data_IF_440323603778
#
_entry.id   IF_440323603778
#
_cell.length_a   1.000
_cell.length_b   1.000
_cell.length_c   1.000
_cell.angle_alpha   90.00
_cell.angle_beta   90.00
_cell.angle_gamma   90.00
#
_symmetry.space_group_name_H-M   'P 1'
#
loop_
_entity.id
_entity.type
_entity.pdbx_description
1 polymer ?
#
# COMPACT_ATOMS: atom_id res chain seq x y z
N UNK A 1 -2.23 -21.17 -1.82
CA UNK A 1 -1.01 -21.02 -0.43
C UNK A 1 -1.25 -19.70 -0.27
N UNK A 2 -1.67 -19.14 1.00
CA UNK A 2 -1.08 -17.56 1.37
C UNK A 2 0.19 -17.11 0.71
N UNK A 3 0.12 -15.99 0.20
CA UNK A 3 1.58 -15.58 -0.73
C UNK A 3 1.87 -14.76 0.97
N UNK A 4 3.52 -15.65 0.81
CA UNK A 4 4.45 -15.42 1.92
C UNK A 4 4.82 -13.54 1.83
N UNK A 5 4.84 -13.24 3.10
CA UNK A 5 5.56 -11.76 2.98
C UNK A 5 6.56 -10.92 2.24
N UNK A 6 7.62 -11.82 2.14
CA UNK A 6 8.51 -11.81 1.22
C UNK A 6 8.66 -12.05 -0.09
N UNK A 7 7.32 -12.64 -0.59
CA UNK A 7 7.25 -12.32 -2.59
C UNK A 7 6.23 -11.17 -2.23
N UNK A 8 5.20 -11.01 -1.69
CA UNK A 8 4.71 -9.44 -1.17
C UNK A 8 5.71 -8.42 -1.26
N UNK A 9 6.46 -8.19 -0.26
CA UNK A 9 7.23 -6.87 -0.37
C UNK A 9 8.58 -7.31 -1.69
N UNK A 10 9.16 -8.21 -2.19
CA UNK A 10 9.39 -8.24 -3.96
C UNK A 10 8.58 -7.58 -4.81
N UNK A 11 7.24 -8.39 -5.05
CA UNK A 11 6.45 -7.50 -5.69
C UNK A 11 6.29 -6.21 -5.38
N UNK A 12 5.74 -5.93 -4.67
CA UNK A 12 5.96 -3.86 -3.86
C UNK A 12 7.24 -3.28 -4.11
N UNK A 13 8.51 -3.82 -4.09
CA UNK A 13 9.61 -3.09 -3.94
C UNK A 13 9.88 -3.23 -6.14
N UNK A 14 9.33 -3.72 -6.62
CA UNK A 14 9.42 -3.83 -7.79
C UNK A 14 8.02 -2.87 -8.37
N UNK A 15 6.90 -2.53 -7.43
CA UNK A 15 5.96 -1.76 -7.92
C UNK A 15 6.44 -0.13 -7.67
N UNK A 16 6.63 0.42 -6.42
CA UNK A 16 7.49 1.37 -5.85
C UNK A 16 9.68 1.42 -6.93
N UNK A 17 9.75 0.49 -7.67
CA UNK A 17 10.62 0.89 -8.14
C UNK A 17 12.05 0.64 -7.31
N UNK A 18 11.57 0.52 -5.92
CA UNK A 18 12.34 0.70 -5.04
C UNK A 18 12.22 0.24 -3.46
N UNK A 19 12.77 -0.76 -3.18
CA UNK A 19 12.97 -1.14 -1.49
C UNK A 19 13.03 -0.01 -0.47
N UNK A 20 13.79 1.31 -0.80
CA UNK A 20 13.52 2.44 0.31
C UNK A 20 12.18 2.97 -0.31
N UNK A 21 12.13 3.41 -1.32
CA UNK A 21 10.54 4.40 -1.80
C UNK A 21 9.12 3.27 -0.95
N UNK A 22 9.85 1.93 -0.64
CA UNK A 22 8.64 0.85 -0.02
C UNK A 22 8.83 0.82 1.32
N UNK A 23 10.18 1.43 1.87
CA UNK A 23 10.49 1.55 3.26
C UNK A 23 9.53 2.82 3.86
N UNK A 24 9.98 3.61 2.76
CA UNK A 24 9.54 5.38 3.42
C UNK A 24 7.88 5.03 3.04
N UNK A 25 6.91 4.67 2.32
CA UNK A 25 6.12 4.47 2.16
C UNK A 25 5.33 3.50 3.31
N UNK A 26 5.99 2.73 3.70
CA UNK A 26 5.07 1.63 5.24
C UNK A 26 6.20 2.29 6.46
N UNK A 27 6.70 3.55 6.43
CA UNK A 27 7.51 4.05 7.69
C UNK A 27 8.03 3.26 8.75
N UNK A 28 9.21 2.45 7.65
CA UNK A 28 9.77 1.51 8.48
C UNK A 28 11.41 1.87 7.81
N UNK A 29 12.20 0.71 8.54
CA UNK A 29 13.43 1.50 7.64
C UNK A 29 13.80 0.48 6.97
N UNK A 30 14.91 0.76 5.80
CA UNK A 30 14.83 -0.38 4.71
C UNK A 30 15.73 -1.29 5.42
N UNK A 31 16.42 -1.28 6.13
CA UNK A 31 16.56 -2.89 6.57
C UNK A 31 15.87 -3.60 7.17
N UNK A 32 14.71 -2.98 7.82
CA UNK A 32 13.59 -3.33 7.81
C UNK A 32 13.13 -4.86 6.52
N UNK A 33 13.17 -3.75 5.53
CA UNK A 33 12.25 -4.49 4.07
C UNK A 33 13.06 -5.37 3.85
N UNK A 34 14.12 -5.24 3.81
CA UNK A 34 15.20 -6.03 3.55
C UNK A 34 15.32 -7.61 4.06
N UNK A 35 15.45 -7.27 5.71
CA UNK A 35 14.74 -8.47 6.30
C UNK A 35 13.52 -9.56 6.03
N UNK A 36 12.51 -8.94 5.44
CA UNK A 36 10.82 -9.24 5.25
C UNK A 36 11.31 -9.68 4.29
N UNK A 37 12.35 -9.27 3.50
CA UNK A 37 12.32 -10.12 1.69
C UNK A 37 13.04 -11.20 1.78
N UNK A 38 13.92 -11.65 2.90
CA UNK A 38 14.27 -12.36 3.39
C UNK A 38 13.35 -13.53 4.01
N UNK A 39 12.47 -13.24 4.39
CA UNK A 39 11.58 -14.47 5.46
C UNK A 39 11.67 -14.12 6.53
N UNK A 40 11.85 -12.93 7.02
CA UNK A 40 12.54 -12.73 8.49
C UNK A 40 12.14 -11.74 9.56
N UNK A 41 11.26 -12.21 10.53
CA UNK A 41 11.10 -10.60 11.34
C UNK A 41 9.87 -9.40 10.79
N UNK A 42 9.49 -10.29 10.40
CA UNK A 42 7.82 -9.18 10.21
C UNK A 42 6.76 -9.77 11.18
N UNK A 43 6.40 -8.10 11.84
CA UNK A 43 5.49 -8.52 13.16
C UNK A 43 3.77 -8.61 12.50
N UNK A 44 2.94 -8.75 13.13
CA UNK A 44 1.77 -8.84 12.67
C UNK A 44 0.98 -7.65 11.98
N UNK A 45 1.72 -6.97 13.12
CA UNK A 45 1.23 -4.73 12.62
C UNK A 45 1.71 -4.72 11.37
N UNK A 46 2.93 -4.99 11.06
CA UNK A 46 3.60 -4.62 9.39
C UNK A 46 3.46 -5.72 8.87
N UNK A 47 3.03 -6.97 8.99
CA UNK A 47 1.80 -7.36 7.85
C UNK A 47 0.63 -7.52 7.19
N UNK A 48 -0.23 -6.72 8.46
CA UNK A 48 -1.34 -6.23 8.03
C UNK A 48 -1.26 -4.74 7.01
N UNK A 49 -0.28 -3.79 7.34
CA UNK A 49 -0.08 -2.64 6.63
C UNK A 49 0.84 -3.11 5.32
N UNK A 50 1.50 -4.54 5.35
CA UNK A 50 2.01 -4.90 3.50
C UNK A 50 0.56 -5.46 2.71
N UNK A 51 -0.52 -6.13 3.83
CA UNK A 51 -1.51 -6.80 3.09
C UNK A 51 -2.06 -5.58 2.55
N UNK A 52 -2.67 -4.45 3.49
CA UNK A 52 -3.49 -3.72 2.99
C UNK A 52 -2.99 -2.85 2.05
N UNK A 53 -1.58 -2.65 1.86
CA UNK A 53 -0.83 -1.81 0.52
C UNK A 53 -0.96 -2.36 -0.55
N UNK A 54 -0.56 -3.99 -0.84
CA UNK A 54 -0.97 -4.92 -1.93
C UNK A 54 -2.37 -5.11 -2.28
N UNK A 55 -3.37 -4.74 -1.31
CA UNK A 55 -4.77 -4.99 -1.71
C UNK A 55 -5.30 -4.05 -2.24
N UNK A 56 -4.82 -2.68 -1.42
CA UNK A 56 -5.06 -1.11 -2.40
C UNK A 56 -4.40 -0.83 -3.68
N UNK A 57 -3.09 -0.92 -3.83
CA UNK A 57 -2.84 -1.24 -5.16
C UNK A 57 -3.23 -2.21 -6.10
N UNK A 58 -3.61 -3.17 -6.11
CA UNK A 58 -4.29 -4.16 -6.72
C UNK A 58 -5.99 -3.64 -6.91
N UNK A 59 -6.37 -2.80 -6.66
CA UNK A 59 -7.66 -2.29 -6.70
C UNK A 59 -7.40 -1.33 -7.23
N UNK A 60 -6.72 -0.51 -7.32
CA UNK A 60 -6.34 0.55 -7.99
C UNK A 60 -5.70 0.87 -9.65
N UNK A 61 -4.84 -0.31 -9.79
CA UNK A 61 -4.84 -1.14 -10.83
C UNK A 61 -5.74 -1.16 -11.90
N UNK A 62 -6.85 -1.26 -11.27
CA UNK A 62 -8.25 -1.94 -12.06
C UNK A 62 -8.78 -0.84 -12.80
N UNK A 63 -8.23 0.50 -12.03
CA UNK A 63 -9.19 2.08 -12.38
C UNK A 63 -8.06 2.89 -12.92
N UNK A 64 -6.85 2.71 -12.93
CA UNK A 64 -6.18 4.28 -12.79
C UNK A 64 -4.39 2.86 -13.67
N UNK A 65 -3.67 3.68 -14.55
CA UNK A 65 -2.48 3.76 -15.06
C UNK A 65 -1.56 3.88 -13.67
N UNK A 66 -0.18 2.80 -13.82
CA UNK A 66 0.72 3.23 -12.54
C UNK A 66 1.09 4.13 -11.98
N UNK A 67 1.28 5.36 -12.92
CA UNK A 67 1.47 6.79 -12.32
C UNK A 67 0.44 7.59 -11.70
N UNK A 68 -1.00 6.99 -12.01
CA UNK A 68 -2.14 7.36 -11.35
C UNK A 68 -1.78 6.85 -10.08
N UNK A 69 -1.78 5.67 -9.94
CA UNK A 69 -1.86 5.25 -8.99
C UNK A 69 -0.82 5.35 -7.32
N UNK A 70 0.29 5.86 -7.94
CA UNK A 70 1.30 6.95 -6.97
C UNK A 70 0.72 8.01 -6.69
N UNK A 71 0.16 8.56 -7.42
CA UNK A 71 -0.63 10.05 -7.25
C UNK A 71 -1.64 9.92 -6.71
N UNK A 72 -2.69 8.74 -6.49
CA UNK A 72 -3.38 8.34 -5.41
C UNK A 72 -2.86 7.94 -4.21
N UNK A 73 -1.81 7.23 -3.99
CA UNK A 73 -1.27 7.16 -2.68
C UNK A 73 -0.79 8.24 -1.66
N UNK A 74 0.46 9.22 -3.04
CA UNK A 74 1.05 9.62 -2.21
C UNK A 74 0.27 11.30 -2.10
N UNK A 75 -0.80 11.70 -2.99
CA UNK A 75 -1.68 12.31 -2.91
C UNK A 75 -2.84 12.77 -2.09
N UNK A 76 -3.00 14.00 -1.86
CA UNK A 76 -3.78 14.57 -1.00
C UNK A 76 -6.04 13.73 -1.22
N UNK A 77 -6.59 12.83 -0.27
CA UNK A 77 -7.11 12.31 -1.05
C UNK A 77 -8.46 12.99 -0.12
N UNK A 78 -9.68 13.49 -0.57
CA UNK A 78 -10.97 13.86 -0.71
C UNK A 78 -12.08 12.87 0.45
N UNK A 79 -11.73 11.72 0.10
CA UNK A 79 -12.40 10.90 0.53
C UNK A 79 -12.01 10.17 2.11
N UNK A 80 -10.14 10.65 2.32
CA UNK A 80 -10.16 10.28 4.07
C UNK A 80 -9.36 11.81 4.67
N UNK A 81 -10.46 12.48 4.51
CA UNK A 81 -10.61 13.56 5.03
C UNK A 81 -9.01 14.99 4.78
N UNK A 82 -8.80 15.02 3.24
CA UNK A 82 -7.53 15.47 2.91
C UNK A 82 -6.34 14.69 3.27
N UNK A 83 -6.27 13.09 3.84
CA UNK A 83 -5.08 12.86 4.43
C UNK A 83 -4.80 11.82 2.92
N UNK A 84 -3.45 11.76 3.28
CA UNK A 84 -2.22 10.62 2.34
C UNK A 84 -2.56 9.87 2.23
N UNK A 85 -3.45 8.29 1.30
CA UNK A 85 -3.55 7.35 1.88
C UNK A 85 -2.66 6.39 2.26
N UNK A 86 -1.20 6.64 1.82
CA UNK A 86 -0.02 5.84 2.58
C UNK A 86 -0.02 6.37 3.83
N UNK A 87 -0.14 7.58 4.45
CA UNK A 87 -0.52 8.06 5.93
C UNK A 87 -1.49 6.50 6.60
N UNK A 88 -2.68 6.90 5.78
CA UNK A 88 -3.58 6.10 6.33
C UNK A 88 -3.31 4.84 6.78
N UNK A 89 -2.54 4.16 5.48
CA UNK A 89 -2.02 2.77 5.29
C UNK A 89 -0.90 2.04 6.73
N UNK A 90 -0.05 3.58 6.82
CA UNK A 90 0.44 3.18 8.34
C UNK A 90 -0.22 3.04 9.38
N UNK A 91 -1.53 4.12 9.53
CA UNK A 91 -2.29 3.93 10.70
C UNK A 91 -2.45 2.67 11.03
N UNK A 92 -2.82 1.48 9.61
CA UNK A 92 -3.80 0.37 9.86
C UNK A 92 -4.94 0.41 9.87
N UNK A 93 -4.95 1.79 9.45
CA UNK A 93 -7.13 1.93 8.83
C UNK A 93 -7.56 1.40 7.86
N UNK A 94 -7.71 0.18 7.99
CA UNK A 94 -8.02 -0.66 6.83
C UNK A 94 -9.86 0.25 6.06
N UNK A 95 -10.59 0.15 7.20
CA UNK A 95 -12.02 0.48 6.88
C UNK A 95 -11.74 2.15 5.88
N UNK A 96 -11.28 2.72 6.81
CA UNK A 96 -10.95 4.15 5.78
C UNK A 96 -10.06 4.00 4.37
N UNK A 97 -10.15 3.14 4.53
CA UNK A 97 -9.23 2.77 2.58
C UNK A 97 -9.99 2.34 2.01
N UNK A 98 -10.71 0.88 2.77
CA UNK A 98 -11.72 0.24 1.64
C UNK A 98 -12.73 1.13 1.17
N UNK A 99 -13.45 2.09 2.60
CA UNK A 99 -14.30 3.19 2.27
C UNK A 99 -13.73 4.19 0.99
N UNK A 100 -12.98 4.65 1.06
CA UNK A 100 -12.26 5.32 -0.15
C UNK A 100 -12.21 4.61 -1.20
N UNK A 101 -11.73 3.38 -1.12
CA UNK A 101 -11.96 3.39 -2.93
C UNK A 101 -12.84 2.75 -3.27
N UNK A 102 -14.18 2.48 -2.63
CA UNK A 102 -15.47 2.39 -2.32
C UNK A 102 -16.37 3.43 -3.61
N UNK A 103 -15.43 4.25 -2.84
CA UNK A 103 -15.91 6.50 -3.44
C UNK A 103 -15.22 6.12 -4.31
N UNK A 104 -14.04 5.99 -5.01
CA UNK A 104 -13.27 6.23 -6.17
C UNK A 104 -14.23 5.26 -6.74
N UNK A 105 -14.48 4.14 -6.84
CA UNK A 105 -15.26 3.44 -8.01
C UNK A 105 -16.44 3.62 -8.15
N UNK A 106 -17.25 4.32 -7.38
CA UNK A 106 -18.59 5.24 -7.78
C UNK A 106 -18.55 6.22 -8.85
N UNK A 107 -17.35 6.76 -8.25
CA UNK A 107 -17.15 8.26 -9.04
C UNK A 107 -16.57 7.62 -9.98
N UNK A 108 -16.11 6.64 -10.60
CA UNK A 108 -15.46 6.13 -12.07
C UNK A 108 -16.34 5.67 -12.93
N UNK A 109 -17.62 5.50 -12.50
CA UNK A 109 -18.85 4.91 -13.37
C UNK A 109 -19.43 5.66 -14.10
N UNK A 110 -19.28 6.93 -14.35
CA UNK A 110 -19.70 8.15 -14.79
C UNK A 110 -19.52 8.47 -16.00
#
# INVERSE_FOLDING_TARGET
>A
MPVTPALKVEALSKDFRSQRRLADALGVSPAQVSRWRHGKGIDEANGDRLDLLELTISMLRRLYEPEAVEDWLFGLNPHLRNRRPIDVIRLGAVEDILAAIRQERAGSYV
#
